data_IF_784345926994
#
_entry.id   IF_784345926994
#
_cell.length_a   1.000
_cell.length_b   1.000
_cell.length_c   1.000
_cell.angle_alpha   90.00
_cell.angle_beta   90.00
_cell.angle_gamma   90.00
#
_symmetry.space_group_name_H-M   'P 1'
#
loop_
_entity.id
_entity.type
_entity.pdbx_description
1 polymer ?
#
# COMPACT_ATOMS: atom_id res chain seq x y z
N UNK A 1 -16.86 -7.28 -12.85
CA UNK A 1 -17.02 -8.60 -13.43
C UNK A 1 -18.16 -9.58 -12.29
N UNK A 2 -18.87 -10.26 -13.03
CA UNK A 2 -19.73 -11.01 -12.49
C UNK A 2 -19.00 -12.32 -11.84
N UNK A 3 -19.42 -12.63 -10.42
CA UNK A 3 -18.50 -13.84 -10.01
C UNK A 3 -18.57 -15.43 -10.90
N UNK A 4 -17.86 -15.78 -11.37
CA UNK A 4 -17.77 -17.15 -12.40
C UNK A 4 -17.72 -18.58 -11.81
N UNK A 5 -17.08 -18.77 -10.48
CA UNK A 5 -17.49 -19.90 -9.60
C UNK A 5 -17.91 -19.86 -8.33
N UNK A 6 -17.40 -20.91 -7.42
CA UNK A 6 -18.11 -20.63 -5.61
C UNK A 6 -17.37 -20.23 -5.03
N UNK A 7 -15.78 -20.07 -5.84
CA UNK A 7 -15.11 -18.84 -4.89
C UNK A 7 -15.00 -17.76 -4.91
N UNK A 8 -14.73 -17.53 -5.94
CA UNK A 8 -15.16 -15.86 -6.14
C UNK A 8 -16.39 -15.11 -5.75
N UNK A 9 -17.51 -16.28 -5.69
CA UNK A 9 -18.66 -15.85 -5.09
C UNK A 9 -18.45 -15.41 -3.61
N UNK A 10 -18.17 -16.59 -3.42
CA UNK A 10 -17.52 -16.51 -1.33
C UNK A 10 -16.11 -15.57 -1.04
N UNK A 11 -15.60 -15.24 -2.20
CA UNK A 11 -14.49 -13.76 -2.11
C UNK A 11 -15.55 -12.57 -1.61
N UNK A 12 -16.49 -12.47 -2.87
CA UNK A 12 -17.12 -10.95 -3.10
C UNK A 12 -18.06 -11.06 -1.67
N UNK A 13 -18.65 -12.29 -1.11
CA UNK A 13 -19.63 -12.05 -0.28
C UNK A 13 -18.61 -11.45 1.38
N UNK A 14 -17.84 -12.43 1.25
CA UNK A 14 -16.43 -12.31 2.26
C UNK A 14 -16.03 -10.66 2.31
N UNK A 15 -15.56 -9.91 1.07
CA UNK A 15 -15.05 -8.84 0.88
C UNK A 15 -15.94 -7.18 1.88
N UNK A 16 -17.48 -7.67 1.26
CA UNK A 16 -18.19 -6.50 2.18
C UNK A 16 -18.05 -6.73 3.69
N UNK A 17 -17.70 -7.62 4.16
CA UNK A 17 -17.76 -7.93 5.64
C UNK A 17 -16.31 -6.96 6.46
N UNK A 18 -15.65 -6.65 5.20
CA UNK A 18 -13.99 -5.90 5.70
C UNK A 18 -14.34 -4.65 6.77
N UNK A 19 -13.87 -4.88 7.78
CA UNK A 19 -13.80 -2.79 8.38
C UNK A 19 -13.46 -2.22 7.94
N UNK A 20 -13.38 -0.84 7.53
CA UNK A 20 -13.05 0.29 7.09
C UNK A 20 -11.21 0.07 7.78
N UNK A 21 -10.58 0.85 7.20
CA UNK A 21 -9.21 1.12 7.59
C UNK A 21 -8.97 1.89 8.76
N UNK A 22 -8.46 1.50 9.68
CA UNK A 22 -8.12 2.01 11.12
C UNK A 22 -7.76 3.64 10.71
N UNK A 23 -7.79 4.09 12.03
CA UNK A 23 -7.02 5.43 11.93
C UNK A 23 -5.92 5.20 12.07
N UNK A 24 -5.05 4.07 12.80
CA UNK A 24 -3.35 4.07 13.09
C UNK A 24 -2.91 3.68 11.81
N UNK A 25 -3.85 3.07 10.80
CA UNK A 25 -3.07 2.52 9.53
C UNK A 25 -2.94 3.85 8.40
N UNK A 26 -4.27 4.83 8.85
CA UNK A 26 -4.05 6.09 8.33
C UNK A 26 -2.53 7.10 8.60
N UNK A 27 -2.52 7.06 9.80
CA UNK A 27 -1.23 7.80 10.73
C UNK A 27 -0.60 7.35 10.22
N UNK A 28 0.02 5.96 9.78
CA UNK A 28 0.98 5.33 9.33
C UNK A 28 1.59 5.97 7.84
N UNK A 29 0.05 5.33 6.87
CA UNK A 29 0.29 5.92 5.75
C UNK A 29 0.85 7.36 5.15
N UNK A 30 -0.20 8.14 6.39
CA UNK A 30 0.33 9.63 6.47
C UNK A 30 2.02 10.18 6.56
N UNK A 31 2.57 9.41 7.51
CA UNK A 31 4.07 9.62 7.63
C UNK A 31 5.24 8.92 7.14
N UNK A 32 4.83 7.49 6.33
CA UNK A 32 5.64 6.75 5.93
C UNK A 32 5.95 6.72 4.33
N UNK A 33 4.04 6.86 3.82
CA UNK A 33 4.49 6.55 2.79
C UNK A 33 4.03 7.80 1.30
N UNK A 34 4.27 8.88 2.13
CA UNK A 34 4.23 10.71 1.42
C UNK A 34 5.61 11.57 1.59
N UNK A 35 5.84 12.05 1.06
CA UNK A 35 6.82 13.02 1.49
C UNK A 35 6.44 14.55 2.54
N UNK A 36 7.14 14.71 3.36
CA UNK A 36 6.65 15.98 3.69
C UNK A 36 7.47 17.30 3.49
N UNK A 37 7.17 18.00 3.45
CA UNK A 37 7.53 19.72 3.05
C UNK A 37 7.45 20.72 4.11
N UNK A 38 8.54 21.61 3.81
CA UNK A 38 8.16 23.04 4.81
C UNK A 38 8.18 23.64 2.97
N UNK A 39 7.92 24.58 3.34
CA UNK A 39 7.96 25.66 1.94
C UNK A 39 8.02 27.33 2.92
N UNK A 40 9.23 27.29 1.68
CA UNK A 40 10.38 28.81 2.39
C UNK A 40 10.01 29.65 1.20
N UNK A 41 9.87 30.84 1.84
CA UNK A 41 10.20 32.14 1.29
C UNK A 41 11.51 32.61 0.94
N UNK A 42 12.14 33.58 -0.04
CA UNK A 42 13.02 34.06 0.08
C UNK A 42 13.49 34.91 1.09
N UNK A 43 12.59 35.55 1.47
CA UNK A 43 12.69 36.52 3.09
C UNK A 43 12.73 35.27 4.65
N UNK A 44 12.88 34.04 4.09
CA UNK A 44 12.81 33.14 5.24
C UNK A 44 11.59 32.82 6.11
N UNK A 45 10.88 33.36 5.41
CA UNK A 45 9.23 32.39 5.93
C UNK A 45 8.92 31.44 5.60
N UNK A 46 9.11 30.12 6.20
CA UNK A 46 8.61 29.31 5.76
C UNK A 46 7.47 28.42 6.38
N UNK A 47 6.96 27.70 6.20
CA UNK A 47 5.15 27.13 6.25
C UNK A 47 5.75 25.44 6.46
N UNK A 48 4.89 25.21 7.66
CA UNK A 48 4.42 23.60 7.74
C UNK A 48 3.47 23.09 6.78
N UNK A 49 3.94 22.11 5.89
CA UNK A 49 2.55 21.58 4.67
C UNK A 49 1.85 20.99 5.69
N UNK A 50 2.09 20.11 6.82
CA UNK A 50 1.15 19.19 7.12
C UNK A 50 0.50 19.37 8.52
N UNK A 51 0.86 20.90 8.69
CA UNK A 51 -0.07 21.18 10.20
C UNK A 51 -0.71 22.63 10.33
N UNK A 52 0.41 23.40 8.91
CA UNK A 52 -0.02 25.06 8.48
C UNK A 52 0.63 26.54 9.23
N UNK A 53 1.69 25.37 10.15
CA UNK A 53 2.30 26.41 11.00
C UNK A 53 3.22 27.13 10.42
N UNK A 54 3.30 28.40 10.72
CA UNK A 54 4.35 29.59 9.90
C UNK A 54 5.75 30.10 10.98
N UNK A 55 6.73 29.94 10.73
CA UNK A 55 7.81 30.57 11.39
C UNK A 55 8.70 30.96 10.39
N UNK A 56 9.67 31.83 10.96
CA UNK A 56 11.21 32.27 10.27
C UNK A 56 12.11 31.58 10.29
N UNK A 57 12.45 30.87 9.61
CA UNK A 57 14.14 30.26 9.30
C UNK A 57 15.14 31.00 9.20
N UNK A 58 15.98 31.41 9.73
CA UNK A 58 16.93 31.99 9.51
C UNK A 58 17.87 32.14 8.26
N UNK A 59 18.31 30.77 8.01
CA UNK A 59 18.75 30.35 7.35
C UNK A 59 18.24 29.15 6.29
N UNK A 60 18.92 29.31 5.30
CA UNK A 60 18.42 27.98 4.83
C UNK A 60 18.85 26.80 4.76
N UNK A 61 18.07 25.58 4.89
CA UNK A 61 18.83 24.38 4.91
C UNK A 61 17.79 23.39 3.92
N UNK A 62 18.45 22.31 3.68
CA UNK A 62 17.28 21.58 2.83
C UNK A 62 16.52 20.49 3.92
N UNK A 63 16.60 20.40 5.28
CA UNK A 63 15.49 20.19 5.85
C UNK A 63 15.26 20.65 7.14
N UNK A 64 14.11 20.06 8.24
CA UNK A 64 13.80 20.77 9.37
C UNK A 64 13.03 20.65 10.22
N UNK A 65 12.81 20.50 11.37
CA UNK A 65 11.77 20.08 12.17
C UNK A 65 10.76 21.39 12.70
N UNK A 66 9.18 21.04 11.82
CA UNK A 66 8.59 22.09 12.91
C UNK A 66 7.96 22.19 13.93
N UNK A 67 8.50 23.55 14.64
CA UNK A 67 8.07 23.78 16.30
C UNK A 67 6.67 23.31 16.79
N UNK A 68 5.85 23.06 16.11
CA UNK A 68 4.16 23.39 16.45
C UNK A 68 4.13 21.28 16.96
N UNK A 69 4.64 21.05 14.68
CA UNK A 69 4.13 19.07 15.34
C UNK A 69 5.25 18.51 15.69
N UNK A 70 6.15 18.72 15.18
CA UNK A 70 7.56 17.81 15.51
C UNK A 70 7.97 17.33 14.23
N UNK A 71 7.00 17.56 13.51
CA UNK A 71 7.53 16.72 12.13
C UNK A 71 8.85 17.19 11.66
N UNK A 72 9.21 16.37 10.81
CA UNK A 72 10.57 16.17 9.90
C UNK A 72 10.43 16.66 8.51
N UNK A 73 10.43 17.38 7.84
CA UNK A 73 10.14 18.42 6.88
C UNK A 73 11.60 18.43 6.10
N UNK A 74 11.42 18.37 4.64
CA UNK A 74 12.06 18.74 3.65
C UNK A 74 11.36 20.02 3.04
N UNK A 75 12.84 21.04 3.01
CA UNK A 75 12.39 22.20 2.79
C UNK A 75 12.40 22.53 1.29
N UNK A 76 11.54 23.06 1.31
CA UNK A 76 11.33 23.41 -0.61
C UNK A 76 11.19 24.90 -1.18
N UNK A 77 12.32 26.01 -1.50
CA UNK A 77 12.11 27.40 -1.65
C UNK A 77 10.98 27.41 -3.21
N UNK A 78 9.54 28.27 -2.19
CA UNK A 78 8.76 28.19 -3.39
C UNK A 78 7.84 28.70 -3.23
N UNK A 79 6.78 29.48 -4.31
CA UNK A 79 5.80 30.37 -3.88
C UNK A 79 4.85 29.73 -4.21
N UNK A 80 4.54 28.38 -4.44
CA UNK A 80 3.53 26.87 -4.68
C UNK A 80 2.42 27.31 -3.20
N UNK A 81 1.48 27.51 -3.13
CA UNK A 81 0.53 27.38 -2.16
C UNK A 81 0.19 26.01 -1.63
N UNK A 82 -0.22 25.10 -2.90
CA UNK A 82 -0.70 23.58 -2.71
C UNK A 82 0.05 22.78 -3.40
N UNK A 83 0.13 21.65 -2.33
CA UNK A 83 0.75 20.45 -2.57
C UNK A 83 0.07 19.03 -2.51
N UNK A 84 -0.71 18.63 -3.53
CA UNK A 84 -1.43 17.46 -4.09
C UNK A 84 -0.64 16.08 -3.52
N UNK A 85 -0.47 15.60 -2.66
CA UNK A 85 -0.12 14.31 -3.16
C UNK A 85 -0.59 13.13 -3.19
N UNK A 86 -0.57 12.00 -4.03
CA UNK A 86 -1.03 10.53 -3.86
C UNK A 86 -0.26 9.41 -4.17
N UNK A 87 -0.58 8.57 -3.38
CA UNK A 87 0.55 7.31 -2.48
C UNK A 87 -0.50 6.19 -2.96
N UNK A 88 -0.07 4.69 -2.90
CA UNK A 88 -0.66 3.83 -2.57
C UNK A 88 0.76 3.24 -1.71
N UNK A 89 -0.51 2.29 -0.49
CA UNK A 89 -0.15 1.67 0.54
C UNK A 89 -0.72 0.49 0.65
N UNK A 90 -0.36 -0.42 1.37
CA UNK A 90 -1.27 -1.95 1.32
C UNK A 90 -1.04 -2.38 2.85
N UNK A 91 -2.24 -2.96 3.22
CA UNK A 91 -2.63 -3.73 4.83
C UNK A 91 -2.68 -5.30 4.56
N UNK A 92 -2.04 -5.93 5.04
CA UNK A 92 -2.26 -7.62 4.74
C UNK A 92 -3.13 -7.54 6.43
N UNK A 93 -3.94 -8.49 6.03
CA UNK A 93 -4.60 -9.28 7.07
C UNK A 93 -5.40 -9.91 6.68
N UNK A 94 -6.16 -10.93 7.63
CA UNK A 94 -7.38 -12.07 7.52
C UNK A 94 -8.60 -11.63 7.60
N UNK A 95 -9.84 -12.51 6.84
CA UNK A 95 -10.96 -12.01 6.64
C UNK A 95 -11.62 -13.64 6.59
N UNK A 96 -12.62 -14.09 7.82
CA UNK A 96 -12.73 -15.79 7.67
C UNK A 96 -11.53 -16.80 7.16
N UNK A 97 -11.28 -17.19 6.50
CA UNK A 97 -10.76 -18.46 6.29
C UNK A 97 -9.80 -17.76 5.25
N UNK A 98 -9.41 -16.69 4.66
CA UNK A 98 -8.69 -15.99 3.64
C UNK A 98 -7.59 -14.87 4.14
N UNK A 99 -6.37 -15.46 3.69
CA UNK A 99 -5.45 -14.00 3.47
C UNK A 99 -5.91 -12.73 2.25
N UNK A 100 -5.63 -11.59 2.84
CA UNK A 100 -6.05 -10.63 2.27
C UNK A 100 -5.06 -9.39 2.11
N UNK A 101 -4.99 -9.15 1.07
CA UNK A 101 -4.06 -8.18 0.67
C UNK A 101 -4.80 -6.75 0.18
N UNK A 102 -5.27 -6.20 1.31
CA UNK A 102 -5.94 -4.89 0.77
C UNK A 102 -4.95 -3.19 0.44
N UNK A 103 -5.46 -2.98 -0.69
CA UNK A 103 -4.66 -1.80 -1.66
C UNK A 103 -5.40 -0.47 -1.59
N UNK A 104 -4.75 0.17 -1.33
CA UNK A 104 -5.01 1.85 -1.15
C UNK A 104 -4.53 2.47 -2.06
N UNK A 105 -5.19 3.86 -1.66
CA UNK A 105 -4.42 5.03 -2.33
C UNK A 105 -4.74 6.04 -1.14
N UNK A 106 -3.97 7.07 -1.11
CA UNK A 106 -3.74 7.70 0.23
C UNK A 106 -3.64 9.26 -1.09
N UNK A 107 -4.63 9.71 -0.58
CA UNK A 107 -4.90 11.38 -1.61
C UNK A 107 -4.76 12.32 -0.22
N UNK A 108 -3.39 13.32 -0.11
CA UNK A 108 -3.59 14.11 0.70
C UNK A 108 -3.61 16.09 -0.05
N UNK A 109 -4.40 16.51 0.16
CA UNK A 109 -3.82 17.93 -0.03
C UNK A 109 -4.05 18.82 0.71
N UNK A 110 -2.61 19.50 0.83
CA UNK A 110 -1.41 20.25 1.46
C UNK A 110 -1.61 21.35 0.69
N UNK A 111 -2.24 22.56 2.03
CA UNK A 111 -2.23 23.81 1.79
C UNK A 111 -1.95 24.90 2.72
N UNK A 112 -0.84 25.59 1.96
CA UNK A 112 -0.30 26.68 2.83
C UNK A 112 -0.70 27.40 3.80
N UNK A 113 -0.80 26.77 5.24
CA UNK A 113 -1.57 27.87 6.43
C UNK A 113 -2.96 26.87 6.62
N UNK A 114 -2.66 25.62 6.44
CA UNK A 114 -3.68 24.57 6.47
C UNK A 114 -3.47 23.43 7.07
N UNK A 115 -4.19 22.47 7.99
CA UNK A 115 -3.89 21.61 8.86
C UNK A 115 -4.22 20.39 7.41
N UNK A 116 -3.06 19.70 7.01
CA UNK A 116 -3.38 18.52 5.45
C UNK A 116 -4.62 17.36 6.10
N UNK A 117 -5.68 17.52 5.64
CA UNK A 117 -6.65 16.49 5.75
C UNK A 117 -6.17 15.09 4.29
N UNK A 118 -5.66 13.91 5.34
CA UNK A 118 -5.38 12.67 4.26
C UNK A 118 -6.57 11.97 4.56
N UNK A 119 -7.16 11.73 3.28
CA UNK A 119 -8.00 10.59 3.02
C UNK A 119 -7.91 9.36 1.98
N UNK A 120 -8.30 8.43 2.09
CA UNK A 120 -8.03 6.91 1.54
C UNK A 120 -9.36 6.59 0.51
N UNK A 121 -8.55 5.65 -0.31
CA UNK A 121 -9.50 5.22 -1.05
C UNK A 121 -9.32 3.48 -1.61
N UNK A 122 -9.84 2.65 -0.77
CA UNK A 122 -9.63 1.07 -1.58
C UNK A 122 -9.84 0.58 -2.54
N UNK A 123 -9.09 0.61 -3.40
CA UNK A 123 -8.63 0.48 -4.59
C UNK A 123 -8.73 -1.04 -5.44
N UNK A 124 -8.51 -1.91 -4.22
CA UNK A 124 -8.61 -3.40 -4.43
C UNK A 124 -7.95 -4.37 -3.58
N UNK A 125 -7.99 -5.67 -3.53
CA UNK A 125 -8.11 -6.69 -2.80
C UNK A 125 -7.67 -7.79 -3.48
N UNK A 126 -6.33 -8.15 -2.80
CA UNK A 126 -5.94 -9.82 -3.47
C UNK A 126 -6.47 -10.83 -2.17
N UNK A 127 -6.97 -11.62 -2.85
CA UNK A 127 -7.66 -12.85 -1.42
C UNK A 127 -7.12 -14.29 -1.74
N UNK A 128 -6.48 -14.71 -1.02
CA UNK A 128 -6.26 -16.41 -1.26
C UNK A 128 -6.59 -17.28 0.13
N UNK A 129 -6.93 -18.73 -0.54
CA UNK A 129 -7.58 -19.15 0.09
C UNK A 129 -6.28 -20.34 0.81
N UNK A 130 -6.14 -20.71 1.92
CA UNK A 130 -5.40 -22.09 2.49
C UNK A 130 -4.08 -23.04 1.50
N UNK A 131 -5.39 -23.05 0.25
CA UNK A 131 -4.57 -23.68 -0.98
C UNK A 131 -4.05 -22.99 -2.23
N UNK A 132 -3.65 -21.71 -1.59
CA UNK A 132 -3.04 -20.92 -2.37
C UNK A 132 -3.83 -19.76 -4.09
N UNK A 133 -5.00 -20.56 -3.91
CA UNK A 133 -5.85 -20.20 -4.94
C UNK A 133 -6.50 -18.77 -4.36
N UNK A 134 -6.21 -18.07 -5.94
CA UNK A 134 -6.10 -16.28 -5.43
C UNK A 134 -7.67 -16.01 -6.15
N UNK A 135 -8.05 -14.52 -5.77
CA UNK A 135 -9.39 -14.46 -6.31
C UNK A 135 -8.60 -12.32 -6.13
N UNK A 136 -9.21 -11.91 -7.35
CA UNK A 136 -9.37 -9.84 -7.12
C UNK A 136 -10.67 -9.87 -6.74
N UNK A 137 -10.37 -8.26 -5.89
CA UNK A 137 -11.92 -7.72 -5.46
C UNK A 137 -11.42 -6.07 -6.00
N UNK A 138 -11.76 -5.60 -6.93
CA UNK A 138 -11.32 -4.18 -7.23
C UNK A 138 -12.72 -3.34 -7.96
N UNK A 139 -11.94 -1.66 -8.13
CA UNK A 139 -12.62 -0.90 -8.45
C UNK A 139 -12.26 -1.29 -9.50
N UNK A 140 -13.49 -0.73 -10.74
CA UNK A 140 -12.83 -0.79 -12.22
C UNK A 140 -11.91 0.23 -12.47
N UNK A 141 -10.68 -0.27 -13.34
CA UNK A 141 -10.09 0.43 -14.16
C UNK A 141 -10.45 1.02 -15.70
N UNK A 142 -9.90 2.26 -15.69
CA UNK A 142 -10.10 3.02 -17.05
C UNK A 142 -9.17 2.91 -18.33
N UNK A 143 -9.41 2.61 -19.36
CA UNK A 143 -8.26 2.90 -20.02
C UNK A 143 -7.84 4.07 -20.10
N UNK A 144 -6.36 3.37 -19.24
CA UNK A 144 -5.25 4.96 -19.42
C UNK A 144 -4.05 4.78 -19.37
N UNK A 145 -3.39 5.93 -19.66
CA UNK A 145 -2.02 5.85 -19.22
C UNK A 145 -1.37 5.41 -18.14
N UNK A 146 -1.71 6.40 -17.22
CA UNK A 146 -1.37 6.18 -15.89
C UNK A 146 -2.24 5.00 -14.84
N UNK A 147 -1.36 4.45 -13.81
CA UNK A 147 -1.60 3.63 -13.03
C UNK A 147 -2.65 3.98 -12.56
N UNK A 148 -3.15 5.34 -11.73
CA UNK A 148 -3.99 5.98 -10.99
C UNK A 148 -5.12 6.22 -11.94
N UNK A 149 -5.63 5.50 -13.18
CA UNK A 149 -6.39 5.49 -13.97
C UNK A 149 -7.65 4.49 -13.36
N UNK A 150 -8.47 4.67 -12.10
CA UNK A 150 -9.64 4.20 -11.74
C UNK A 150 -10.99 4.73 -11.86
N UNK A 151 -11.78 4.10 -11.57
CA UNK A 151 -13.48 4.50 -11.87
C UNK A 151 -13.25 4.66 -10.59
N UNK A 152 -13.48 5.51 -9.45
CA UNK A 152 -13.28 5.61 -8.49
C UNK A 152 -14.83 5.90 -7.42
N UNK A 153 -16.04 5.66 -8.65
CA UNK A 153 -17.53 5.62 -8.15
C UNK A 153 -17.92 4.25 -8.53
N UNK A 154 -16.95 3.30 -9.12
CA UNK A 154 -17.38 1.96 -9.39
C UNK A 154 -17.03 1.35 -7.92
N UNK A 155 -18.16 0.24 -7.70
CA UNK A 155 -18.09 -0.77 -6.75
C UNK A 155 -16.89 -1.77 -6.83
N UNK A 156 -16.41 -2.37 -5.74
CA UNK A 156 -15.81 -2.95 -5.63
C UNK A 156 -16.63 -4.71 -6.29
N UNK A 157 -15.77 -4.99 -7.06
CA UNK A 157 -16.18 -5.86 -8.21
C UNK A 157 -15.26 -7.03 -8.26
N UNK A 158 -15.18 -8.37 -8.23
CA UNK A 158 -14.44 -9.22 -8.88
C UNK A 158 -13.94 -8.88 -10.22
N UNK A 159 -12.50 -8.68 -10.27
CA UNK A 159 -11.73 -8.38 -11.48
C UNK A 159 -11.03 -9.71 -12.20
N UNK A 160 -10.49 -9.54 -13.76
CA UNK A 160 -9.03 -9.91 -13.90
C UNK A 160 -7.86 -9.34 -13.04
N UNK A 161 -6.88 -9.87 -12.88
CA UNK A 161 -5.61 -9.52 -12.36
C UNK A 161 -5.04 -8.82 -13.36
N UNK A 162 -4.36 -7.43 -13.35
CA UNK A 162 -4.05 -6.70 -14.62
C UNK A 162 -2.30 -6.36 -13.43
N UNK A 163 -1.53 -5.08 -14.00
CA UNK A 163 -0.43 -4.45 -14.32
C UNK A 163 -0.59 -3.46 -12.96
N UNK A 164 -1.29 -2.65 -13.34
CA UNK A 164 -1.68 -1.48 -12.79
C UNK A 164 -2.23 -2.14 -11.23
N UNK A 165 -2.92 -3.14 -10.73
CA UNK A 165 -3.19 -3.96 -9.72
C UNK A 165 -1.68 -4.86 -8.95
N UNK A 166 -1.09 -5.56 -9.88
CA UNK A 166 0.09 -5.81 -9.67
C UNK A 166 1.60 -4.90 -9.39
N UNK A 167 1.37 -3.62 -9.63
CA UNK A 167 2.29 -2.98 -9.18
C UNK A 167 1.98 -2.11 -7.65
N UNK A 168 0.93 -1.84 -7.86
CA UNK A 168 0.49 -1.32 -6.48
C UNK A 168 0.57 -2.47 -4.84
N UNK A 169 0.59 -3.80 -5.65
CA UNK A 169 0.84 -4.65 -4.79
C UNK A 169 2.99 -4.14 -4.29
N UNK A 170 3.34 -3.94 -5.01
CA UNK A 170 4.67 -3.41 -4.16
C UNK A 170 4.76 -2.14 -3.45
N UNK A 171 3.16 -1.65 -3.14
CA UNK A 171 3.54 -0.23 -2.21
C UNK A 171 3.38 -0.67 -1.22
N UNK A 172 4.10 0.35 0.02
CA UNK A 172 4.77 -0.23 1.06
C UNK A 172 3.36 -0.48 2.14
N UNK A 173 3.49 -1.72 2.64
CA UNK A 173 2.95 -2.45 3.68
C UNK A 173 2.45 -1.76 4.83
N UNK A 174 1.47 -1.74 5.61
CA UNK A 174 1.62 -1.37 7.29
C UNK A 174 2.24 -2.67 8.18
N UNK A 175 3.16 -2.12 8.56
CA UNK A 175 4.17 -3.34 9.95
C UNK A 175 3.17 -3.82 10.60
N UNK A 176 1.50 -4.04 11.27
CA UNK A 176 1.20 -4.82 11.83
C UNK A 176 0.09 -5.70 11.04
N UNK A 177 0.77 -6.55 10.58
CA UNK A 177 -0.01 -7.56 9.89
C UNK A 177 -0.90 -8.63 10.39
N UNK A 178 -2.07 -9.10 10.08
CA UNK A 178 -2.56 -10.41 10.29
C UNK A 178 -2.05 -11.32 9.55
N UNK A 179 -1.95 -12.43 9.38
CA UNK A 179 -1.64 -13.89 8.70
C UNK A 179 -2.34 -15.10 9.00
N UNK A 180 -2.79 -15.83 7.92
CA UNK A 180 -3.02 -17.18 8.65
C UNK A 180 -1.93 -18.22 9.13
N UNK A 181 -2.67 -18.86 10.46
CA UNK A 181 -2.08 -19.68 10.59
C UNK A 181 -0.94 -20.77 9.81
N UNK A 182 -1.50 -21.37 8.70
CA UNK A 182 -1.22 -22.19 7.78
C UNK A 182 -0.01 -21.39 7.38
N UNK A 183 -0.30 -19.96 7.09
CA UNK A 183 1.69 -19.04 6.51
C UNK A 183 2.21 -18.90 7.22
N UNK A 184 1.87 -19.14 8.72
CA UNK A 184 3.01 -18.93 9.68
C UNK A 184 4.14 -20.60 10.05
N UNK A 185 3.29 -21.35 9.52
CA UNK A 185 3.73 -22.69 9.77
C UNK A 185 4.53 -23.13 8.63
N UNK A 186 3.93 -22.44 7.79
CA UNK A 186 4.73 -22.25 6.19
C UNK A 186 6.38 -21.64 6.26
N UNK A 187 6.46 -20.96 7.36
CA UNK A 187 7.70 -20.35 7.52
C UNK A 187 7.71 -18.27 7.63
N UNK A 188 6.42 -18.04 6.96
CA UNK A 188 6.29 -16.31 7.23
C UNK A 188 6.83 -16.01 8.30
N UNK A 189 7.37 -14.98 8.57
CA UNK A 189 8.45 -14.61 9.84
C UNK A 189 7.67 -13.03 10.12
N UNK A 190 6.86 -12.48 8.76
CA UNK A 190 6.37 -11.12 9.12
C UNK A 190 7.27 -10.26 8.28
N UNK A 191 8.58 -10.76 7.56
CA UNK A 191 8.96 -9.73 6.32
C UNK A 191 8.80 -10.39 4.95
N UNK A 192 8.62 -9.98 3.88
CA UNK A 192 8.47 -10.33 2.84
C UNK A 192 10.00 -10.18 1.58
N UNK A 193 11.09 -9.46 2.42
CA UNK A 193 12.24 -9.89 1.99
C UNK A 193 12.67 -9.42 0.34
N UNK A 194 12.17 -8.65 0.55
CA UNK A 194 11.91 -7.87 -1.17
C UNK A 194 11.20 -8.68 -2.12
N UNK A 195 10.89 -9.49 -1.50
CA UNK A 195 9.74 -10.33 -2.34
C UNK A 195 8.07 -10.12 -2.56
N UNK A 196 7.42 -9.13 -3.54
CA UNK A 196 6.28 -8.89 -3.68
C UNK A 196 4.91 -10.36 -2.87
N UNK A 197 4.20 -9.14 -1.93
CA UNK A 197 3.05 -10.49 -1.57
C UNK A 197 2.49 -11.24 -2.34
N UNK A 198 2.03 -10.83 -3.69
CA UNK A 198 1.42 -11.46 -4.74
C UNK A 198 1.97 -13.15 -5.15
N UNK A 199 3.42 -12.60 -5.30
CA UNK A 199 4.31 -14.05 -5.10
C UNK A 199 4.91 -15.32 -4.10
N UNK A 200 4.93 -14.07 -2.47
CA UNK A 200 5.54 -14.84 -2.26
C UNK A 200 4.18 -15.83 -1.11
N UNK A 201 2.99 -15.29 -0.83
CA UNK A 201 2.02 -15.66 -0.13
C UNK A 201 1.52 -16.93 -0.94
N UNK A 202 1.25 -16.85 -2.36
CA UNK A 202 0.50 -18.07 -2.96
C UNK A 202 1.91 -19.44 -2.79
N UNK A 203 3.05 -18.28 -3.27
CA UNK A 203 4.16 -19.95 -3.15
C UNK A 203 4.37 -20.37 -1.69
N UNK A 204 4.30 -20.05 -0.71
CA UNK A 204 3.89 -20.33 0.74
C UNK A 204 3.01 -21.24 1.42
N UNK A 205 1.97 -20.82 0.60
CA UNK A 205 0.87 -21.79 0.68
C UNK A 205 0.97 -23.07 -0.12
N UNK A 206 1.09 -22.85 -1.60
CA UNK A 206 1.09 -24.48 -2.50
C UNK A 206 2.49 -25.39 -2.69
N UNK A 207 3.73 -24.84 -2.08
CA UNK A 207 4.90 -24.84 -2.84
C UNK A 207 5.85 -25.50 -1.94
N UNK A 208 6.13 -26.37 -1.47
CA UNK A 208 6.89 -27.29 -0.37
C UNK A 208 8.35 -26.09 -0.44
N UNK A 209 8.93 -26.44 -2.29
CA UNK A 209 10.45 -25.85 -2.17
C UNK A 209 10.18 -24.08 -1.40
N UNK A 210 9.22 -23.52 -1.90
CA UNK A 210 9.51 -22.11 -1.31
C UNK A 210 9.50 -21.80 0.35
N UNK A 211 8.15 -23.13 0.79
CA UNK A 211 8.51 -23.18 2.13
C UNK A 211 9.84 -23.79 2.70
N UNK A 212 10.67 -24.57 2.29
CA UNK A 212 11.75 -24.71 2.71
C UNK A 212 13.11 -23.86 2.82
N UNK A 213 13.14 -23.09 1.64
CA UNK A 213 13.98 -22.14 1.26
C UNK A 213 13.56 -20.57 2.36
N UNK A 214 12.35 -20.63 2.17
CA UNK A 214 12.19 -19.62 3.67
C UNK A 214 11.97 -19.70 4.80
N UNK A 215 12.29 -20.99 5.47
CA UNK A 215 12.41 -21.51 6.42
C UNK A 215 14.06 -21.95 6.70
N UNK A 216 14.51 -22.28 5.75
CA UNK A 216 16.32 -22.74 5.66
C UNK A 216 17.04 -21.09 5.95
N UNK A 217 16.26 -19.39 6.00
CA UNK A 217 16.74 -18.16 5.73
C UNK A 217 17.09 -18.12 4.54
N UNK A 218 17.23 -18.79 3.18
CA UNK A 218 17.82 -18.79 1.92
C UNK A 218 16.92 -17.54 1.26
N UNK A 219 16.69 -16.37 1.87
CA UNK A 219 15.67 -15.65 1.32
C UNK A 219 16.11 -15.22 -0.78
N UNK A 220 17.72 -14.85 -0.97
CA UNK A 220 17.98 -14.47 -1.81
C UNK A 220 17.86 -15.82 -3.52
N UNK A 221 18.10 -16.73 -2.61
CA UNK A 221 17.32 -18.18 -3.86
C UNK A 221 16.53 -18.00 -3.44
N UNK A 222 15.23 -18.04 -2.84
CA UNK A 222 13.83 -17.71 -3.08
C UNK A 222 13.76 -16.81 -3.77
N UNK A 223 13.88 -15.57 -3.73
CA UNK A 223 13.59 -14.66 -4.66
C UNK A 223 13.76 -15.14 -5.93
N UNK A 224 15.06 -15.61 -6.49
CA UNK A 224 15.58 -15.90 -7.70
C UNK A 224 14.58 -16.99 -7.99
N UNK A 225 14.37 -18.00 -7.11
CA UNK A 225 13.06 -19.31 -7.60
C UNK A 225 11.96 -19.11 -8.25
N UNK A 226 11.30 -17.80 -7.07
CA UNK A 226 10.12 -17.08 -7.65
C UNK A 226 9.92 -16.69 -9.14
N UNK A 227 11.45 -15.68 -9.56
CA UNK A 227 11.10 -15.13 -10.16
C UNK A 227 11.46 -15.69 -11.42
N UNK A 228 12.88 -16.67 -11.37
CA UNK A 228 12.99 -17.83 -12.74
C UNK A 228 11.66 -18.76 -13.09
N UNK A 229 11.32 -18.65 -12.43
CA UNK A 229 9.91 -20.30 -12.54
C UNK A 229 8.75 -19.19 -13.61
N UNK A 230 8.57 -17.79 -13.43
CA UNK A 230 7.70 -16.97 -13.53
C UNK A 230 8.21 -16.93 -15.62
N UNK A 231 9.36 -16.63 -15.71
CA UNK A 231 9.86 -17.05 -17.07
C UNK A 231 9.85 -17.77 -17.88
N UNK A 232 9.42 -19.02 -16.92
CA UNK A 232 9.34 -20.51 -18.12
C UNK A 232 8.02 -20.75 -18.38
N UNK A 233 7.02 -19.89 -17.55
CA UNK A 233 5.76 -20.19 -17.61
C UNK A 233 4.81 -19.03 -18.46
N UNK A 234 5.38 -18.26 -19.48
CA UNK A 234 5.39 -17.26 -20.43
C UNK A 234 5.08 -17.16 -21.46
#
# INVERSE_FOLDING_TARGET
MKPRNKFEKAVLAQSKSLRPITKRQMDWAFRECIDHYAYRLPKGRTTCMDCGHGWLMAEPSDSCTCPKCGARLKVRQTFERKLPQKQYFTVLTTSGEYQVLRKFLLVVEMEKGCKAKPYSLEIGQYWWNAQGRMAVVGIQRVLGRYIDTFSFGSPLAVRSDNAAYRHIAYSPIYPKSKVLDVLRRNGFDGDFHDIVPTRLIPALLSDSRAETLMKAGQYPMLHHYLTSRFDMER
#
